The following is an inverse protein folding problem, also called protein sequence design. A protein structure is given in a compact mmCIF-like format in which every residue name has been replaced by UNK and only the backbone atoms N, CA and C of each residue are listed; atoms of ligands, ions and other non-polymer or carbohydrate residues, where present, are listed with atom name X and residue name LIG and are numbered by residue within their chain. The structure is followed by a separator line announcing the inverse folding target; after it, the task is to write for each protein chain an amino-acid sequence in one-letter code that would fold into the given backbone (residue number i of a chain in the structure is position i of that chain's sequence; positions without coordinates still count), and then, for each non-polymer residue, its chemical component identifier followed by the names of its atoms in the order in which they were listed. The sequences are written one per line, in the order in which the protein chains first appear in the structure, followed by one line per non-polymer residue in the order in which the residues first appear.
data_IF_870560168512
#
_entry.id   IF_870560168512
#
_cell.length_a   1.000
_cell.length_b   1.000
_cell.length_c   1.000
_cell.angle_alpha   90.00
_cell.angle_beta   90.00
_cell.angle_gamma   90.00
#
_symmetry.space_group_name_H-M   'P 1'
#
loop_
_entity.id
_entity.type
_entity.pdbx_description
1 polymer ?
#
# COMPACT_ATOMS: atom_id res chain seq x y z
N UNK A 1 11.26 11.64 -16.28
CA UNK A 1 12.75 11.36 -15.93
C UNK A 1 13.06 9.90 -15.75
N UNK A 2 13.79 8.99 -16.82
CA UNK A 2 14.32 7.67 -16.40
C UNK A 2 14.92 7.54 -15.15
N UNK A 3 14.94 6.51 -14.10
CA UNK A 3 16.40 6.67 -13.64
C UNK A 3 17.09 5.57 -14.21
N UNK A 4 18.54 5.78 -14.01
CA UNK A 4 19.58 5.47 -14.75
C UNK A 4 20.52 4.78 -13.88
N UNK A 5 20.35 3.93 -13.65
CA UNK A 5 21.54 2.94 -12.33
C UNK A 5 21.35 3.41 -10.69
N UNK A 6 21.76 2.37 -9.89
CA UNK A 6 21.92 1.76 -8.18
C UNK A 6 22.86 2.80 -8.27
N UNK A 7 23.95 3.48 -8.74
CA UNK A 7 24.69 5.03 -8.60
C UNK A 7 23.82 6.29 -8.41
N UNK A 8 22.96 6.57 -8.81
CA UNK A 8 22.23 7.62 -9.05
C UNK A 8 20.91 7.62 -7.45
N UNK A 9 20.79 6.23 -7.41
CA UNK A 9 19.85 5.86 -6.21
C UNK A 9 20.58 6.42 -5.18
N UNK A 10 21.63 6.51 -4.82
CA UNK A 10 22.62 6.31 -4.06
C UNK A 10 22.81 7.72 -3.36
N UNK A 11 23.11 8.57 -4.40
CA UNK A 11 23.04 9.91 -5.01
C UNK A 11 21.45 10.73 -4.36
N UNK A 12 20.76 9.90 -4.80
CA UNK A 12 19.36 10.79 -4.37
C UNK A 12 18.73 10.24 -3.14
N UNK A 13 19.33 8.87 -2.19
CA UNK A 13 18.72 9.21 -1.17
C UNK A 13 18.83 10.27 -0.35
N UNK A 14 19.72 10.60 -0.35
CA UNK A 14 20.39 11.85 0.29
C UNK A 14 19.53 13.32 -0.31
N UNK A 15 19.51 13.57 -1.68
CA UNK A 15 18.54 14.02 -2.04
C UNK A 15 16.87 14.30 -2.04
N UNK A 16 16.66 13.25 -1.26
CA UNK A 16 15.05 13.08 -1.59
C UNK A 16 14.73 13.56 -0.70
N UNK A 17 15.12 13.52 1.13
CA UNK A 17 14.68 14.53 1.94
C UNK A 17 14.79 16.02 1.68
N UNK A 18 15.66 16.91 1.21
CA UNK A 18 16.25 18.22 0.68
C UNK A 18 15.02 17.85 -0.75
N UNK A 19 14.43 17.55 -1.34
CA UNK A 19 13.32 17.63 -2.43
C UNK A 19 12.00 17.45 -2.25
N UNK A 20 11.76 16.67 -1.14
CA UNK A 20 10.58 16.75 -0.76
C UNK A 20 10.41 17.87 -0.01
N UNK A 21 11.08 18.40 1.13
CA UNK A 21 10.71 19.51 1.81
C UNK A 21 10.54 21.47 0.88
N UNK A 22 11.96 20.59 -0.33
CA UNK A 22 11.25 22.14 -1.79
C UNK A 22 9.96 21.33 -2.35
N UNK A 23 9.66 20.65 -2.60
CA UNK A 23 8.11 20.15 -3.09
C UNK A 23 7.16 20.84 -2.43
N UNK A 24 7.31 20.23 -1.24
CA UNK A 24 6.49 20.87 0.08
C UNK A 24 6.12 22.26 0.43
N UNK A 25 7.18 23.27 0.65
CA UNK A 25 7.12 24.76 0.20
C UNK A 25 6.58 25.05 -0.81
N UNK A 26 7.19 24.93 -2.00
CA UNK A 26 6.33 24.72 -3.35
C UNK A 26 4.68 24.69 -3.22
N UNK A 27 4.36 23.84 -2.69
CA UNK A 27 3.18 23.40 -2.88
C UNK A 27 2.58 24.30 -1.89
N UNK A 28 3.05 24.59 -0.70
CA UNK A 28 2.43 25.54 0.28
C UNK A 28 2.33 27.32 -0.25
N UNK A 29 2.96 27.03 -0.65
CA UNK A 29 2.78 28.53 -1.91
C UNK A 29 2.21 29.21 -2.40
N UNK A 30 1.73 27.63 -3.50
CA UNK A 30 0.89 27.56 -4.53
C UNK A 30 -0.46 27.20 -4.13
N UNK A 31 -1.10 26.78 -2.68
CA UNK A 31 -2.32 26.04 -1.99
C UNK A 31 -2.65 25.09 -2.51
N UNK A 32 -1.52 23.83 -2.78
CA UNK A 32 -1.17 22.87 -3.24
C UNK A 32 -1.34 22.23 -1.92
N UNK A 33 -2.24 20.57 -1.86
CA UNK A 33 -1.77 19.38 -1.02
C UNK A 33 -0.88 18.52 -1.42
N UNK A 34 -0.08 17.96 -1.18
CA UNK A 34 1.02 17.15 -1.52
C UNK A 34 1.21 15.97 -0.37
N UNK A 35 0.81 14.62 -0.87
CA UNK A 35 0.91 13.71 0.07
C UNK A 35 2.46 12.76 -0.68
N UNK A 36 2.78 12.10 0.69
CA UNK A 36 3.88 11.46 0.14
C UNK A 36 3.53 9.92 0.05
N UNK A 37 4.27 8.51 -0.80
CA UNK A 37 3.88 7.50 -0.64
C UNK A 37 5.04 6.82 -1.11
N UNK A 38 5.69 6.14 0.12
CA UNK A 38 6.84 5.70 -0.25
C UNK A 38 6.96 3.67 -0.22
N UNK A 39 5.67 3.57 -1.07
CA UNK A 39 4.77 2.06 -1.29
C UNK A 39 5.68 2.29 -2.24
N UNK A 40 6.93 1.84 -3.46
CA UNK A 40 7.11 1.24 -4.30
C UNK A 40 7.06 -0.09 -4.48
N UNK A 41 5.87 -0.90 -5.39
CA UNK A 41 6.06 -2.17 -5.27
C UNK A 41 6.55 -2.37 -6.65
N UNK A 42 6.40 -4.44 -6.38
CA UNK A 42 6.87 -4.40 -8.14
C UNK A 42 6.14 -4.38 -9.05
N UNK A 43 6.83 -3.92 -10.20
CA UNK A 43 5.65 -4.05 -11.61
C UNK A 43 4.74 -5.41 -11.76
N UNK A 44 3.72 -5.29 -12.62
CA UNK A 44 2.28 -6.17 -12.75
C UNK A 44 2.93 -7.25 -13.89
N UNK A 45 3.99 -7.12 -13.99
CA UNK A 45 4.53 -8.56 -14.71
C UNK A 45 5.65 -8.95 -13.78
N UNK A 46 5.85 -8.99 -12.94
CA UNK A 46 6.63 -9.15 -11.65
C UNK A 46 7.87 -9.32 -11.85
N UNK A 47 8.12 -7.86 -12.57
CA UNK A 47 9.65 -7.20 -12.85
C UNK A 47 9.72 -6.71 -11.16
N UNK A 48 10.87 -6.69 -10.78
CA UNK A 48 11.30 -6.11 -9.34
C UNK A 48 12.34 -5.66 -9.69
N UNK A 49 12.91 -4.89 -10.39
CA UNK A 49 13.87 -3.86 -10.86
C UNK A 49 14.00 -2.83 -9.98
N UNK A 50 12.70 -2.06 -9.62
CA UNK A 50 12.29 -0.83 -9.28
C UNK A 50 12.12 -1.06 -8.21
N UNK A 51 12.72 -2.15 -7.17
CA UNK A 51 12.51 -2.58 -5.86
C UNK A 51 13.81 -2.16 -5.17
N UNK A 52 14.96 -2.29 -6.10
CA UNK A 52 16.22 -1.48 -6.13
C UNK A 52 15.89 0.05 -5.39
N UNK A 53 14.74 0.95 -5.95
CA UNK A 53 14.40 2.50 -5.37
C UNK A 53 13.90 2.23 -4.39
N UNK A 54 13.73 1.22 -3.52
CA UNK A 54 13.05 1.82 -1.72
C UNK A 54 13.85 2.11 -0.91
N UNK A 55 13.71 3.12 0.12
CA UNK A 55 14.18 3.42 0.78
C UNK A 55 14.57 2.46 1.83
N UNK A 56 15.89 2.29 2.61
CA UNK A 56 16.29 1.54 3.45
C UNK A 56 15.08 2.16 4.65
N UNK A 57 15.65 0.34 5.37
CA UNK A 57 14.31 0.66 6.95
C UNK A 57 14.93 1.98 8.04
N UNK A 58 15.85 2.42 7.91
CA UNK A 58 16.72 3.52 8.25
C UNK A 58 16.18 4.82 8.08
N UNK A 59 16.29 5.15 6.77
CA UNK A 59 15.41 5.89 5.88
C UNK A 59 13.85 5.62 6.04
N UNK A 60 13.13 4.62 6.06
CA UNK A 60 12.02 4.88 6.69
C UNK A 60 11.70 5.28 8.05
N UNK A 61 12.53 4.76 9.41
CA UNK A 61 12.35 5.18 10.45
C UNK A 61 12.47 6.27 10.70
N UNK A 62 13.65 7.56 9.84
CA UNK A 62 13.72 8.49 9.60
C UNK A 62 12.78 9.12 9.27
N UNK A 63 12.11 9.04 8.37
CA UNK A 63 10.84 9.66 7.29
C UNK A 63 9.28 9.76 8.47
N UNK A 64 9.29 8.22 8.60
CA UNK A 64 7.81 8.37 9.38
C UNK A 64 7.93 8.67 10.84
N UNK A 65 9.17 9.32 11.72
CA UNK A 65 9.90 9.62 12.86
C UNK A 65 9.30 10.98 12.78
N UNK A 66 10.04 11.46 11.45
CA UNK A 66 9.82 12.83 11.61
C UNK A 66 7.55 13.45 11.43
N UNK A 67 7.21 12.35 10.17
CA UNK A 67 5.63 13.19 10.23
C UNK A 67 5.11 12.57 11.14
N UNK A 68 5.51 11.60 12.23
CA UNK A 68 4.69 11.83 13.41
C UNK A 68 5.45 12.44 14.40
N UNK A 69 6.32 13.36 14.23
CA UNK A 69 6.77 14.04 15.11
C UNK A 69 5.86 16.01 14.52
N UNK A 70 6.16 16.12 13.25
CA UNK A 70 6.19 17.77 12.79
C UNK A 70 4.14 17.16 12.25
N UNK A 71 3.81 16.40 11.62
CA UNK A 71 2.50 16.68 10.63
C UNK A 71 2.01 15.57 11.16
N UNK A 72 0.18 17.02 11.52
CA UNK A 72 -0.76 16.12 12.75
C UNK A 72 -1.86 15.71 12.33
N UNK A 73 -1.62 16.02 10.67
CA UNK A 73 -2.56 15.23 9.61
C UNK A 73 -2.01 13.29 9.60
N UNK A 74 -1.05 13.23 9.18
CA UNK A 74 -0.21 12.14 9.41
C UNK A 74 -0.80 11.42 10.64
N UNK A 75 -0.74 11.75 12.20
CA UNK A 75 -0.79 11.09 12.99
C UNK A 75 -2.33 11.14 12.85
N UNK A 76 -3.07 12.02 12.59
CA UNK A 76 -4.72 11.62 12.48
C UNK A 76 -5.27 10.47 11.71
N UNK A 77 -4.43 10.77 10.56
CA UNK A 77 -4.97 9.28 9.52
C UNK A 77 -4.23 8.00 10.56
N UNK A 78 -3.26 7.95 11.19
CA UNK A 78 -2.28 6.57 11.21
C UNK A 78 -3.40 6.65 12.59
N UNK A 79 -3.53 7.13 13.12
CA UNK A 79 -4.88 6.81 14.46
C UNK A 79 -6.30 6.33 14.14
N UNK A 80 -6.75 6.89 12.96
CA UNK A 80 -7.69 6.04 12.04
C UNK A 80 -7.53 5.05 11.47
N UNK A 81 -6.25 4.75 10.87
CA UNK A 81 -6.15 3.12 10.20
C UNK A 81 -6.21 2.32 11.70
N UNK A 82 -5.56 2.97 12.41
CA UNK A 82 -5.14 1.58 14.06
C UNK A 82 -6.32 1.54 14.31
N UNK A 83 -7.64 2.05 14.79
CA UNK A 83 -8.85 2.08 15.17
C UNK A 83 -10.04 1.24 13.87
N UNK A 84 -9.87 1.64 12.83
CA UNK A 84 -10.45 0.62 11.78
C UNK A 84 -9.76 -0.69 11.69
N UNK A 85 -8.29 -0.81 11.91
CA UNK A 85 -8.11 -2.13 11.79
C UNK A 85 -8.35 -2.73 12.86
N UNK A 86 -7.86 -2.45 14.10
CA UNK A 86 -9.02 -3.00 15.49
C UNK A 86 -10.54 -2.99 15.40
N UNK A 87 -11.53 -2.47 14.52
CA UNK A 87 -12.57 -3.85 14.01
C UNK A 87 -12.69 -4.40 13.44
N UNK A 88 -11.21 -5.07 12.49
CA UNK A 88 -11.44 -6.26 11.64
C UNK A 88 -11.40 -7.39 12.61
N UNK A 89 -12.08 -8.08 12.16
CA UNK A 89 -12.43 -9.14 12.46
C UNK A 89 -11.61 -10.59 11.29
N UNK A 90 -11.56 -11.74 12.36
CA UNK A 90 -11.45 -12.60 10.71
C UNK A 90 -12.24 -12.95 9.31
N UNK A 91 -13.16 -12.20 9.64
CA UNK A 91 -14.03 -12.66 8.60
C UNK A 91 -14.28 -11.04 7.73
N UNK A 92 -13.54 -10.09 8.20
CA UNK A 92 -13.60 -8.89 7.52
C UNK A 92 -13.12 -9.07 6.35
N UNK A 93 -13.42 -7.76 4.85
CA UNK A 93 -12.81 -8.36 3.90
C UNK A 93 -10.80 -7.37 3.75
N UNK A 94 -10.60 -7.73 3.58
CA UNK A 94 -8.95 -7.75 2.84
C UNK A 94 -9.14 -5.77 2.72
N UNK A 95 -9.83 -5.79 1.56
CA UNK A 95 -10.33 -4.24 0.87
C UNK A 95 -11.55 -4.47 -0.15
N UNK A 96 -11.53 -3.53 -0.90
CA UNK A 96 -12.89 -2.86 -1.85
C UNK A 96 -12.59 -4.06 -3.08
N UNK A 97 -11.89 -4.49 -3.45
CA UNK A 97 -11.17 -5.74 -4.87
C UNK A 97 -12.96 -6.36 -5.23
N UNK A 98 -13.47 -6.23 -5.85
CA UNK A 98 -14.74 -7.18 -6.95
C UNK A 98 -15.68 -7.37 -5.33
N UNK A 99 -15.75 -6.23 -4.05
CA UNK A 99 -16.50 -6.25 -3.26
C UNK A 99 -17.45 -4.91 -3.44
N UNK A 100 -16.70 -3.89 -3.88
CA UNK A 100 -17.55 -2.47 -3.65
C UNK A 100 -16.81 -1.55 -4.90
N UNK A 101 -15.47 -2.67 -5.51
CA UNK A 101 -14.91 -1.27 -6.14
C UNK A 101 -14.30 -2.50 -7.74
N UNK A 102 -14.36 -2.00 -8.58
CA UNK A 102 -13.58 -3.07 -9.84
C UNK A 102 -12.86 -1.86 -10.64
N UNK A 103 -11.83 -2.07 -11.92
CA UNK A 103 -11.15 -0.96 -12.39
C UNK A 103 -11.81 -1.33 -14.09
N UNK A 104 -11.66 -0.21 -14.81
CA UNK A 104 -12.27 -0.49 -16.49
C UNK A 104 -11.12 -0.04 -16.96
N UNK A 105 -10.04 -1.06 -17.77
CA UNK A 105 -8.95 0.19 -18.41
C UNK A 105 -9.69 0.51 -20.16
N UNK A 106 -8.85 1.18 -20.50
CA UNK A 106 -8.87 1.70 -21.62
C UNK A 106 -9.47 0.83 -23.25
N UNK A 107 -8.93 -0.38 -23.36
CA UNK A 107 -9.25 -1.34 -23.80
C UNK A 107 -10.62 -1.77 -23.69
N UNK A 108 -11.76 -1.44 -22.76
CA UNK A 108 -12.99 -1.97 -22.03
C UNK A 108 -12.49 -3.64 -21.00
N UNK A 109 -11.08 -4.49 -21.39
CA UNK A 109 -10.99 -4.81 -20.12
C UNK A 109 -11.05 -4.36 -18.47
N UNK A 110 -11.55 -5.25 -17.69
CA UNK A 110 -11.71 -5.36 -16.38
C UNK A 110 -11.15 -5.49 -15.58
N UNK A 111 -10.69 -4.85 -14.17
CA UNK A 111 -9.68 -5.49 -13.67
C UNK A 111 -10.10 -5.52 -12.05
N UNK A 112 -9.42 -6.67 -11.09
CA UNK A 112 -10.13 -6.61 -9.49
C UNK A 112 -9.69 -5.24 -9.13
N UNK A 113 -8.93 -4.54 -9.46
CA UNK A 113 -8.16 -3.53 -8.74
C UNK A 113 -7.02 -2.49 -9.70
N UNK A 114 -7.18 -1.03 -9.83
CA UNK A 114 -5.98 -0.31 -10.53
C UNK A 114 -4.72 -0.78 -10.46
N UNK A 115 -4.19 -1.52 -9.80
CA UNK A 115 -2.80 -2.36 -9.47
C UNK A 115 -2.73 -3.35 -9.85
N UNK A 116 -3.43 -4.15 -10.77
CA UNK A 116 -3.96 -5.25 -10.84
C UNK A 116 -4.30 -5.61 -12.18
N UNK A 117 -3.73 -4.49 -12.99
CA UNK A 117 -3.39 -4.58 -14.54
C UNK A 117 -3.43 -5.89 -15.69
N UNK A 118 -2.91 -6.93 -15.04
CA UNK A 118 -1.90 -8.22 -15.29
C UNK A 118 -3.17 -9.62 -15.10
N UNK A 119 -4.38 -8.79 -14.35
CA UNK A 119 -5.32 -10.34 -14.42
C UNK A 119 -6.58 -9.79 -14.98
N UNK A 120 -7.34 -9.75 -15.87
CA UNK A 120 -8.17 -9.62 -16.42
C UNK A 120 -9.68 -10.46 -15.36
N UNK A 121 -10.63 -9.89 -15.66
CA UNK A 121 -11.68 -10.61 -15.08
C UNK A 121 -12.83 -10.48 -16.02
N UNK A 122 -12.69 -9.89 -17.21
CA UNK A 122 -13.55 -9.51 -18.15
C UNK A 122 -13.60 -8.83 -19.05
N UNK A 123 -14.25 -8.58 -19.99
CA UNK A 123 -14.29 -7.25 -20.94
C UNK A 123 -15.80 -7.08 -21.13
N UNK A 124 -15.94 -5.28 -21.37
CA UNK A 124 -17.14 -4.41 -21.27
C UNK A 124 -17.32 -4.86 -23.03
N UNK A 125 -16.68 -5.09 -23.77
CA UNK A 125 -16.69 -5.11 -25.32
C UNK A 125 -17.61 -6.49 -25.51
N UNK A 126 -17.36 -7.71 -24.63
CA UNK A 126 -18.01 -8.16 -25.06
C UNK A 126 -19.20 -8.70 -23.88
N UNK A 127 -19.09 -8.10 -23.20
CA UNK A 127 -20.21 -8.49 -21.39
C UNK A 127 -20.45 -7.35 -21.30
N UNK A 128 -21.80 -7.22 -20.50
CA UNK A 128 -22.19 -6.29 -20.20
C UNK A 128 -21.24 -5.83 -18.40
N UNK A 129 -21.21 -5.20 -17.80
CA UNK A 129 -20.65 -4.85 -16.60
C UNK A 129 -21.24 -5.47 -15.53
N UNK A 130 -22.66 -5.63 -15.45
CA UNK A 130 -23.25 -6.36 -14.58
C UNK A 130 -22.92 -7.70 -14.96
N UNK A 131 -23.09 -8.51 -15.99
CA UNK A 131 -23.07 -9.87 -15.97
C UNK A 131 -21.26 -9.85 -15.69
N UNK A 132 -20.26 -9.79 -15.78
CA UNK A 132 -19.00 -9.62 -15.29
C UNK A 132 -18.93 -9.68 -13.77
N UNK A 133 -19.54 -8.38 -13.11
CA UNK A 133 -19.59 -8.57 -11.72
C UNK A 133 -20.18 -9.65 -11.08
N UNK A 134 -21.30 -10.05 -11.60
CA UNK A 134 -22.44 -10.99 -10.95
C UNK A 134 -21.76 -12.76 -11.37
N UNK A 135 -21.48 -12.41 -12.47
CA UNK A 135 -21.35 -13.97 -13.18
C UNK A 135 -19.27 -14.48 -13.02
N UNK A 136 -19.23 -13.31 -13.21
CA UNK A 136 -17.52 -13.55 -13.23
C UNK A 136 -17.02 -15.13 -12.21
N UNK A 137 -16.47 -16.12 -12.76
CA UNK A 137 -15.85 -16.61 -11.58
C UNK A 137 -14.75 -16.22 -10.86
N UNK A 138 -13.75 -15.41 -11.18
CA UNK A 138 -12.83 -14.50 -10.79
C UNK A 138 -13.01 -13.71 -9.80
N UNK A 139 -14.09 -12.87 -9.98
CA UNK A 139 -14.93 -12.22 -9.45
C UNK A 139 -15.61 -12.78 -7.95
N UNK A 140 -16.04 -14.04 -8.15
CA UNK A 140 -16.86 -14.16 -7.30
C UNK A 140 -15.83 -14.48 -6.07
N UNK A 141 -14.89 -15.61 -7.05
CA UNK A 141 -13.26 -15.94 -6.37
C UNK A 141 -12.93 -15.07 -5.06
N UNK A 142 -12.51 -13.75 -5.70
CA UNK A 142 -11.84 -12.77 -4.75
C UNK A 142 -12.37 -12.24 -3.82
N UNK A 143 -14.16 -11.90 -4.23
CA UNK A 143 -15.00 -11.83 -3.09
C UNK A 143 -15.55 -12.66 -1.86
N UNK A 144 -14.86 -13.71 -2.28
CA UNK A 144 -14.80 -14.64 -0.69
C UNK A 144 -13.71 -14.57 0.00
N UNK A 145 -12.78 -13.33 -0.44
CA UNK A 145 -11.51 -13.42 0.58
C UNK A 145 -11.50 -13.01 1.36
N UNK A 146 -11.33 -13.47 2.63
CA UNK A 146 -11.05 -12.75 4.15
C UNK A 146 -9.69 -12.68 4.88
N UNK A 147 -9.51 -11.85 6.06
CA UNK A 147 -8.51 -11.40 6.45
C UNK A 147 -8.02 -13.07 6.95
N UNK A 148 -9.03 -14.23 7.10
CA UNK A 148 -8.51 -15.47 7.83
C UNK A 148 -7.93 -16.55 6.75
N UNK A 149 -7.67 -16.15 5.50
CA UNK A 149 -7.04 -16.62 4.87
C UNK A 149 -5.88 -16.02 4.68
N UNK A 150 -5.32 -15.13 5.25
CA UNK A 150 -4.23 -14.65 5.74
C UNK A 150 -3.44 -15.40 6.92
N UNK A 151 -2.96 -16.29 7.05
CA UNK A 151 -2.57 -17.04 8.52
C UNK A 151 -1.60 -16.27 8.96
N UNK A 152 -0.44 -16.04 8.56
CA UNK A 152 0.57 -15.11 9.28
C UNK A 152 -0.07 -14.07 9.62
N UNK A 153 -0.92 -13.50 8.92
CA UNK A 153 -1.60 -12.05 10.02
C UNK A 153 -2.56 -12.28 10.75
N UNK A 154 -3.19 -13.15 11.00
CA UNK A 154 -3.82 -13.80 11.76
C UNK A 154 -3.55 -13.16 13.50
N UNK A 155 -1.95 -13.76 13.52
CA UNK A 155 -1.08 -13.79 14.84
C UNK A 155 -0.36 -12.70 14.96
N UNK A 156 -0.75 -11.68 14.12
CA UNK A 156 0.13 -10.98 13.77
C UNK A 156 0.43 -9.66 14.84
N UNK A 157 1.46 -9.37 15.69
CA UNK A 157 1.19 -8.25 16.21
C UNK A 157 1.24 -7.13 16.11
N UNK A 158 1.38 -6.69 14.68
CA UNK A 158 1.97 -5.75 13.52
C UNK A 158 0.52 -5.19 12.79
N UNK A 159 -0.45 -5.84 12.62
CA UNK A 159 -1.93 -6.03 12.21
C UNK A 159 -2.87 -4.78 12.33
N UNK A 160 -3.00 -4.26 13.20
CA UNK A 160 -3.22 -2.42 13.43
C UNK A 160 -3.02 -1.55 12.86
N UNK A 161 -1.56 -1.74 12.40
CA UNK A 161 -0.41 -0.82 11.42
C UNK A 161 -0.86 -1.45 10.31
N UNK A 162 -1.10 -2.25 9.82
CA UNK A 162 -0.79 -2.55 8.32
C UNK A 162 -2.09 -2.88 7.79
N UNK A 163 -2.19 -2.24 6.10
CA UNK A 163 -3.32 -2.53 5.10
C UNK A 163 -2.64 -4.18 4.21
N UNK A 164 -2.90 -4.76 4.57
CA UNK A 164 -3.33 -6.46 3.40
C UNK A 164 -3.04 -5.89 2.35
N UNK A 165 -2.34 -6.18 1.14
CA UNK A 165 -2.81 -5.72 -0.27
C UNK A 165 -2.74 -7.49 -0.81
N UNK A 166 -3.18 -7.75 -1.66
CA UNK A 166 -3.06 -8.75 -2.78
C UNK A 166 -2.43 -8.45 -3.37
N UNK A 167 -2.73 -7.02 -4.49
CA UNK A 167 -1.77 -6.85 -5.07
C UNK A 167 -0.52 -7.01 -5.47
N UNK A 168 0.18 -6.12 -4.67
CA UNK A 168 1.35 -5.60 -3.67
C UNK A 168 1.88 -7.34 -3.45
N UNK A 169 1.35 -7.78 -3.10
CA UNK A 169 1.44 -9.61 -2.60
C UNK A 169 2.04 -10.00 -3.87
N UNK A 170 0.89 -10.03 -4.83
CA UNK A 170 0.82 -11.04 -6.05
C UNK A 170 2.19 -10.46 -6.97
N UNK A 171 2.40 -9.13 -7.18
CA UNK A 171 3.41 -8.63 -8.01
C UNK A 171 5.05 -9.04 -7.46
N UNK A 172 5.37 -8.83 -5.97
CA UNK A 172 6.42 -9.10 -5.33
C UNK A 172 6.29 -11.16 -5.64
N UNK A 173 5.68 -11.41 -5.03
CA UNK A 173 5.22 -12.84 -5.53
C UNK A 173 6.01 -13.47 -6.54
N UNK A 174 7.82 -14.63 -6.54
CA UNK A 174 7.87 -15.45 -7.91
C UNK A 174 6.47 -16.07 -8.86
N UNK A 175 5.90 -16.38 -7.85
CA UNK A 175 4.43 -17.13 -8.03
C UNK A 175 3.38 -16.16 -8.60
N UNK A 176 3.12 -15.17 -8.55
CA UNK A 176 1.81 -14.27 -8.05
C UNK A 176 1.16 -14.92 -7.14
N UNK A 177 1.96 -15.02 -6.32
CA UNK A 177 0.65 -15.57 -5.15
C UNK A 177 0.12 -14.53 -4.36
N UNK A 178 -1.13 -14.34 -4.16
CA UNK A 178 -1.64 -13.11 -3.39
C UNK A 178 -1.63 -13.25 -1.88
N UNK A 179 -1.41 -14.21 -1.51
CA UNK A 179 -1.24 -15.00 -0.39
C UNK A 179 0.35 -14.85 0.57
N UNK A 180 1.21 -14.62 -0.31
CA UNK A 180 3.02 -14.36 -0.16
C UNK A 180 2.80 -13.12 0.48
N UNK A 181 3.28 -12.94 1.38
CA UNK A 181 3.47 -11.75 1.92
C UNK A 181 4.53 -10.87 1.77
N UNK A 182 4.70 -9.81 1.11
CA UNK A 182 5.58 -8.99 1.19
C UNK A 182 6.51 -8.18 2.39
N UNK A 183 7.56 -9.04 2.80
CA UNK A 183 8.30 -8.54 4.17
C UNK A 183 8.99 -7.20 4.31
N UNK A 184 8.47 -6.36 3.29
CA UNK A 184 9.21 -4.94 3.11
C UNK A 184 8.00 -4.53 3.83
N UNK A 185 7.13 -3.95 3.37
CA UNK A 185 5.69 -3.85 4.24
C UNK A 185 5.28 -4.29 5.29
N UNK A 186 5.75 -5.51 5.82
CA UNK A 186 5.63 -6.47 7.29
C UNK A 186 6.69 -5.25 8.31
N UNK A 187 7.39 -5.33 7.60
CA UNK A 187 8.39 -4.00 8.06
C UNK A 187 8.27 -2.56 8.26
N UNK A 188 7.59 -2.30 7.49
CA UNK A 188 6.80 -0.82 7.56
C UNK A 188 6.13 -0.65 8.87
N UNK A 189 4.54 -1.64 9.16
CA UNK A 189 3.58 -1.81 10.17
C UNK A 189 4.82 -2.07 11.44
N UNK A 190 5.91 -2.58 11.23
CA UNK A 190 6.82 -2.94 12.63
C UNK A 190 7.29 -1.32 13.25
N UNK A 191 7.69 -0.75 11.94
CA UNK A 191 8.29 0.90 12.57
C UNK A 191 7.73 1.68 12.60
N UNK A 192 6.05 1.64 11.89
CA UNK A 192 4.81 2.73 12.31
C UNK A 192 4.42 2.27 13.97
N UNK A 193 4.40 0.79 14.49
CA UNK A 193 4.08 0.55 15.83
C UNK A 193 4.76 1.29 16.79
N UNK A 194 6.20 0.95 16.63
CA UNK A 194 7.37 1.05 17.18
C UNK A 194 7.51 2.52 17.79
N UNK A 195 7.49 3.74 16.31
CA UNK A 195 7.36 4.69 16.54
C UNK A 195 6.23 5.40 17.07
N UNK A 196 5.41 4.86 16.78
CA UNK A 196 3.57 5.25 17.36
C UNK A 196 3.78 5.26 18.94
N UNK A 197 4.03 3.98 19.51
CA UNK A 197 4.82 3.86 20.44
C UNK A 197 5.96 4.92 21.36
N UNK A 198 6.62 4.62 20.78
CA UNK A 198 7.46 5.78 21.33
C UNK A 198 7.24 7.57 21.66
N UNK A 199 6.62 7.91 20.43
CA UNK A 199 5.98 9.51 20.55
C UNK A 199 4.87 9.26 20.95
N UNK A 200 3.74 8.87 20.52
CA UNK A 200 2.59 9.09 21.27
C UNK A 200 1.92 8.75 22.48
N UNK A 201 2.55 7.74 23.16
CA UNK A 201 2.81 6.85 24.63
C UNK A 201 3.06 8.05 26.01
N UNK A 202 3.84 9.08 25.17
CA UNK A 202 4.10 9.84 26.18
C UNK A 202 3.57 10.86 26.17
N UNK A 203 2.41 11.40 25.21
CA UNK A 203 1.58 12.73 25.38
C UNK A 203 0.31 12.49 26.24
N UNK A 204 0.56 10.97 26.30
CA UNK A 204 -1.19 10.78 27.29
C UNK A 204 -0.81 10.94 28.60
N UNK A 205 0.74 11.22 29.05
CA UNK A 205 1.43 11.62 30.79
C UNK A 205 1.28 12.92 31.02
N UNK A 206 0.96 13.93 29.96
CA UNK A 206 1.20 14.90 30.53
C UNK A 206 -0.45 15.89 30.14
#
# INVERSE_FOLDING_TARGET
RTFRRKKDAEELSCGFEDSYKDVQRWAVDHNISVGIDFSIIARYNHNQENLGCRLSYEELEHIISEKIINDSEYIEDLKKEITENKRKTEDSYICSICNSSICIGPSGNVFPCVGWTNKVVGNIVNNSLYDIWIQSDEVKRLRTIRLKDFIECKECNFKEYCTICMVRNSNESPTGNPFELSRYFCNIAKIKKELHNKYCSNLKRK
#
